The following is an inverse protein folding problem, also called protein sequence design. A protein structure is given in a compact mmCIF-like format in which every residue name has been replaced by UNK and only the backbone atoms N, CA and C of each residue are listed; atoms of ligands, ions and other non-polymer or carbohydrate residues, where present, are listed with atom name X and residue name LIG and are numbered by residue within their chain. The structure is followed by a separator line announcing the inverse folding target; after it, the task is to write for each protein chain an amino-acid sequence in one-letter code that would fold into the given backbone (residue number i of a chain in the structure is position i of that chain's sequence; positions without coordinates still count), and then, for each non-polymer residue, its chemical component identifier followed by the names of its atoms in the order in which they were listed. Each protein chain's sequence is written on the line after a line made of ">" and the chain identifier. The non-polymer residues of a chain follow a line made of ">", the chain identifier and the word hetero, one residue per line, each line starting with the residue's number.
data_IF_505697424696
#
_entry.id   IF_505697424696
#
_cell.length_a   1.000
_cell.length_b   1.000
_cell.length_c   1.000
_cell.angle_alpha   90.00
_cell.angle_beta   90.00
_cell.angle_gamma   90.00
#
_symmetry.space_group_name_H-M   'P 1'
#
loop_
_entity.id
_entity.type
_entity.pdbx_description
1 polymer ?
#
# COMPACT_ATOMS: atom_id res chain seq x y z
N UNK A 1 -13.14 18.68 -23.95
CA UNK A 1 -11.62 17.57 -23.68
C UNK A 1 -11.62 18.50 -21.86
N UNK A 2 -12.15 17.66 -21.18
CA UNK A 2 -11.91 17.87 -19.64
C UNK A 2 -10.45 17.71 -19.31
N UNK A 3 -10.22 18.32 -18.98
CA UNK A 3 -8.76 18.48 -18.13
C UNK A 3 -9.15 17.32 -16.96
N UNK A 4 -8.65 16.15 -17.07
CA UNK A 4 -8.39 15.46 -15.67
C UNK A 4 -8.03 16.67 -14.61
N UNK A 5 -8.12 17.02 -13.68
CA UNK A 5 -7.23 17.78 -12.55
C UNK A 5 -6.62 16.45 -11.55
N UNK A 6 -5.93 15.46 -12.00
CA UNK A 6 -5.43 15.00 -11.14
C UNK A 6 -4.94 16.20 -9.89
N UNK A 7 -6.01 15.94 -8.92
CA UNK A 7 -5.82 16.56 -6.99
C UNK A 7 -4.38 15.72 -6.81
N UNK A 8 -2.98 16.16 -7.02
CA UNK A 8 -1.88 15.34 -6.94
C UNK A 8 -1.59 15.76 -5.55
N UNK A 9 -2.59 16.86 -4.63
CA UNK A 9 -2.24 17.58 -3.37
C UNK A 9 -1.52 16.37 -2.78
N UNK A 10 -0.45 16.25 -2.07
CA UNK A 10 0.26 15.66 -1.13
C UNK A 10 -0.53 15.40 0.12
N UNK A 11 -0.91 14.17 0.32
CA UNK A 11 -1.87 13.84 1.57
C UNK A 11 -1.63 13.03 2.42
N UNK A 12 -1.15 13.52 3.87
CA UNK A 12 -0.97 12.54 4.62
C UNK A 12 -2.25 12.25 5.01
N UNK A 13 -1.78 10.49 5.88
CA UNK A 13 -2.70 9.91 6.59
C UNK A 13 -2.23 9.07 7.97
N UNK A 14 -3.71 8.82 8.92
CA UNK A 14 -2.93 8.80 10.18
C UNK A 14 -2.85 6.95 9.76
N UNK A 15 -1.91 6.58 10.89
CA UNK A 15 -1.53 5.44 11.58
C UNK A 15 -2.99 4.37 11.63
N UNK A 16 -4.03 4.89 11.95
CA UNK A 16 -5.55 4.77 12.28
C UNK A 16 -6.15 4.46 10.80
N UNK A 17 -6.00 5.53 9.77
CA UNK A 17 -6.31 5.46 7.94
C UNK A 17 -5.49 4.58 7.48
N UNK A 18 -4.27 4.42 8.07
CA UNK A 18 -3.90 3.17 6.95
C UNK A 18 -4.13 2.29 7.39
N UNK A 19 -4.53 1.88 9.12
CA UNK A 19 -4.73 0.54 8.98
C UNK A 19 -6.23 0.19 8.45
N UNK A 20 -7.10 1.13 8.45
CA UNK A 20 -8.89 0.82 7.67
C UNK A 20 -8.34 0.77 6.06
N UNK A 21 -7.51 1.36 5.66
CA UNK A 21 -6.92 1.27 4.38
C UNK A 21 -6.64 -0.22 3.66
N UNK A 22 -5.55 -0.33 4.97
CA UNK A 22 -4.92 -2.13 4.10
C UNK A 22 -5.52 -2.83 5.10
N UNK A 23 -6.54 -2.81 5.59
CA UNK A 23 -7.42 -3.94 6.41
C UNK A 23 -6.32 -4.63 7.55
N UNK A 24 -5.33 -4.10 7.88
CA UNK A 24 -4.48 -4.36 9.15
C UNK A 24 -4.46 -3.96 10.55
N UNK A 25 -4.46 -4.80 11.34
CA UNK A 25 -3.99 -4.18 12.79
C UNK A 25 -2.90 -2.97 12.87
N UNK A 26 -3.31 -1.97 13.33
CA UNK A 26 -1.75 -1.00 14.18
C UNK A 26 -0.94 -1.45 14.54
N UNK A 27 -0.77 -2.58 15.04
CA UNK A 27 0.46 -3.27 15.60
C UNK A 27 1.08 -3.90 14.56
N UNK A 28 0.10 -4.56 13.28
CA UNK A 28 0.72 -5.57 12.39
C UNK A 28 1.24 -4.30 11.45
N UNK A 29 1.07 -2.81 10.90
CA UNK A 29 1.40 -1.76 10.43
C UNK A 29 2.40 -1.43 11.17
N UNK A 30 3.02 -1.16 12.28
CA UNK A 30 4.14 -0.98 12.91
C UNK A 30 4.94 -1.70 12.84
N UNK A 31 4.48 -3.24 12.72
CA UNK A 31 5.77 -4.79 12.24
C UNK A 31 5.94 -4.35 11.13
N UNK A 32 5.20 -4.49 10.06
CA UNK A 32 6.40 -4.00 8.59
C UNK A 32 6.78 -3.04 8.56
N UNK A 33 6.20 -2.16 9.01
CA UNK A 33 7.17 -0.50 9.26
C UNK A 33 8.72 -0.64 9.45
N UNK A 34 9.02 -1.20 10.72
CA UNK A 34 10.13 -2.02 11.11
C UNK A 34 10.79 -2.94 10.41
N UNK A 35 10.25 -3.85 9.71
CA UNK A 35 10.80 -4.97 8.45
C UNK A 35 11.15 -4.15 7.41
N UNK A 36 10.95 -3.17 7.50
CA UNK A 36 10.75 -2.26 5.72
C UNK A 36 9.65 -2.73 4.93
N UNK A 37 9.25 -3.54 4.86
CA UNK A 37 7.82 -3.54 4.43
C UNK A 37 6.73 -2.75 4.39
N UNK A 38 6.60 -1.88 4.53
CA UNK A 38 5.49 -1.02 4.76
C UNK A 38 6.36 0.02 4.51
N UNK A 39 5.35 1.34 4.29
CA UNK A 39 5.79 3.14 4.05
C UNK A 39 6.64 3.41 4.96
N UNK A 40 7.53 4.09 5.06
CA UNK A 40 8.10 4.54 6.27
C UNK A 40 6.99 6.19 6.45
N UNK A 41 7.28 6.16 8.20
CA UNK A 41 6.13 6.63 8.94
C UNK A 41 7.30 8.18 8.87
N UNK A 42 6.29 9.63 8.46
CA UNK A 42 6.72 10.65 8.96
C UNK A 42 6.63 10.80 9.87
N UNK A 43 7.26 11.10 11.50
CA UNK A 43 6.87 11.74 12.61
C UNK A 43 6.26 13.37 12.38
N UNK A 44 5.32 13.75 12.79
CA UNK A 44 4.72 14.77 12.80
C UNK A 44 4.72 15.72 14.64
N UNK A 45 5.59 14.69 15.48
CA UNK A 45 5.71 15.41 16.82
C UNK A 45 5.61 14.55 17.20
N UNK A 46 6.17 14.67 18.86
CA UNK A 46 6.45 13.37 19.92
C UNK A 46 6.09 11.78 19.61
N UNK A 47 4.60 11.69 19.38
CA UNK A 47 3.78 10.85 19.67
C UNK A 47 2.72 10.46 17.86
N UNK A 48 3.06 11.26 17.25
CA UNK A 48 2.15 11.32 16.46
C UNK A 48 2.85 11.07 15.18
N UNK A 49 2.53 9.83 14.27
CA UNK A 49 3.23 9.69 13.25
C UNK A 49 1.85 9.52 11.80
N UNK A 50 2.49 9.70 10.63
CA UNK A 50 1.61 9.88 9.51
C UNK A 50 1.97 9.22 8.25
N UNK A 51 1.63 8.89 7.21
CA UNK A 51 2.31 8.09 5.61
C UNK A 51 1.77 9.05 4.86
N UNK A 52 2.61 9.47 3.87
CA UNK A 52 2.48 9.66 2.44
C UNK A 52 1.11 8.76 2.27
N UNK A 53 -0.09 9.11 1.68
CA UNK A 53 -1.30 8.29 0.95
C UNK A 53 -1.00 7.94 -0.20
N UNK A 54 -0.01 8.31 -0.99
CA UNK A 54 0.35 8.06 -2.59
C UNK A 54 1.18 6.16 -2.33
N UNK A 55 2.20 6.64 -1.20
CA UNK A 55 2.67 5.63 -0.76
C UNK A 55 1.88 4.13 -0.52
N UNK A 56 1.23 4.39 0.35
CA UNK A 56 0.40 3.55 1.18
C UNK A 56 -0.60 2.91 -0.26
N UNK A 57 -1.08 3.95 -0.51
CA UNK A 57 -1.74 3.04 -2.13
C UNK A 57 -1.36 2.65 -3.11
N UNK A 58 0.43 2.73 -3.40
CA UNK A 58 1.06 2.22 -4.05
C UNK A 58 1.10 0.64 -3.77
N UNK A 59 1.49 0.85 -2.12
CA UNK A 59 1.78 -0.79 -1.20
C UNK A 59 0.40 -1.31 -1.61
N UNK A 60 -0.75 -1.15 -1.44
CA UNK A 60 -1.85 -1.75 -1.54
C UNK A 60 -1.85 -2.42 -3.15
N UNK A 61 -1.90 -1.05 -3.93
CA UNK A 61 -1.86 -1.85 -5.32
C UNK A 61 -0.63 -2.78 -5.65
N UNK A 62 0.39 -2.65 -5.22
CA UNK A 62 1.68 -3.69 -5.98
C UNK A 62 1.44 -4.78 -5.01
N UNK A 63 0.68 -4.83 -3.90
CA UNK A 63 0.04 -6.35 -3.22
C UNK A 63 -1.03 -6.95 -4.45
N UNK A 64 -1.76 -5.82 -4.46
CA UNK A 64 -2.75 -6.87 -5.39
C UNK A 64 -2.30 -7.42 -6.69
N UNK A 65 -1.10 -6.53 -7.45
CA UNK A 65 -0.30 -7.01 -8.52
C UNK A 65 0.34 -8.14 -7.99
N UNK A 66 0.91 -8.53 -7.26
CA UNK A 66 1.61 -9.81 -6.75
C UNK A 66 0.45 -10.58 -7.18
N UNK A 67 -0.38 -10.60 -6.43
CA UNK A 67 -1.59 -11.81 -5.94
C UNK A 67 -2.11 -12.10 -7.63
N UNK A 68 -2.10 -10.80 -8.48
CA UNK A 68 -2.91 -11.26 -9.76
C UNK A 68 -2.14 -11.52 -10.64
N UNK A 69 -0.67 -11.64 -10.53
CA UNK A 69 0.14 -11.60 -11.56
C UNK A 69 1.00 -13.18 -11.07
N UNK A 70 0.81 -13.59 -9.95
CA UNK A 70 1.35 -14.97 -9.01
C UNK A 70 0.03 -16.20 -9.93
N UNK A 71 -1.19 -15.41 -10.25
CA UNK A 71 -2.23 -16.28 -10.43
C UNK A 71 -2.04 -16.65 -11.86
N UNK A 72 -1.96 -15.23 -12.81
CA UNK A 72 -1.88 -15.71 -13.97
C UNK A 72 -0.68 -16.38 -15.01
N UNK A 73 0.61 -16.15 -14.13
CA UNK A 73 1.70 -17.24 -14.05
C UNK A 73 1.41 -19.04 -13.62
N UNK A 74 0.65 -18.87 -12.99
CA UNK A 74 0.20 -20.48 -12.61
C UNK A 74 -0.81 -20.76 -13.79
N UNK A 75 -1.96 -20.18 -13.96
CA UNK A 75 -2.36 -20.56 -14.99
C UNK A 75 -1.62 -20.77 -16.63
N UNK A 76 -0.66 -19.90 -17.27
CA UNK A 76 0.08 -19.90 -17.97
C UNK A 76 0.69 -21.13 -17.86
N UNK A 77 1.93 -21.57 -16.83
CA UNK A 77 2.67 -22.81 -16.80
C UNK A 77 1.59 -23.81 -16.54
N UNK A 78 0.31 -24.27 -16.21
CA UNK A 78 -0.75 -25.15 -16.46
C UNK A 78 -1.13 -25.39 -17.79
N UNK A 79 -1.17 -24.14 -18.76
CA UNK A 79 -1.54 -24.49 -19.72
C UNK A 79 -0.43 -25.30 -20.82
N UNK A 80 0.97 -24.76 -20.57
CA UNK A 80 2.08 -25.58 -21.02
C UNK A 80 2.57 -26.92 -20.80
N UNK A 81 1.82 -27.99 -19.87
CA UNK A 81 2.05 -29.33 -19.67
C UNK A 81 0.74 -30.05 -20.43
N UNK A 82 -0.14 -29.58 -21.08
CA UNK A 82 -0.78 -30.40 -21.53
C UNK A 82 -0.68 -30.06 -23.42
#
# INVERSE_FOLDING_TARGET
>A
MSMHANDNTPTLVSLNDAARMTSLSRTMVNRYRAEGRFPSAIPLGDRRIAFIKGEVTSWIQARIDAVRQEGAAVLAEASRQV
#
